data_IF_192347270206
#
_entry.id   IF_192347270206
#
_cell.length_a   1.000
_cell.length_b   1.000
_cell.length_c   1.000
_cell.angle_alpha   90.00
_cell.angle_beta   90.00
_cell.angle_gamma   90.00
#
_symmetry.space_group_name_H-M   'P 1'
#
loop_
_entity.id
_entity.type
_entity.pdbx_description
1 polymer ?
2 non-polymer ?
3 water ?
#
# COMPACT_ATOMS: atom_id res chain seq x y z
N UNK A 1 32.49 6.83 7.73
CA UNK A 1 31.12 6.70 8.19
C UNK A 1 30.99 6.09 9.59
N UNK A 2 29.77 6.37 10.01
CA UNK A 2 29.19 5.96 11.27
C UNK A 2 28.59 4.57 11.19
N UNK A 3 28.61 3.77 12.24
CA UNK A 3 27.88 2.52 12.34
C UNK A 3 27.13 2.59 13.66
N UNK A 4 25.83 2.42 13.75
CA UNK A 4 25.05 2.56 14.97
C UNK A 4 24.41 1.21 15.18
N UNK A 5 24.61 0.53 16.31
CA UNK A 5 23.95 -0.73 16.58
C UNK A 5 22.70 -0.44 17.38
N UNK A 6 21.64 -1.21 17.06
CA UNK A 6 20.40 -1.12 17.83
C UNK A 6 19.96 -2.56 18.06
N UNK A 7 19.43 -2.91 19.23
CA UNK A 7 18.88 -4.25 19.46
C UNK A 7 17.74 -4.51 18.44
N UNK A 8 16.86 -3.52 18.25
CA UNK A 8 15.74 -3.59 17.31
C UNK A 8 15.75 -2.34 16.41
N UNK A 9 15.72 -2.65 15.11
CA UNK A 9 15.60 -1.64 14.07
C UNK A 9 14.33 -1.82 13.25
N UNK A 10 13.58 -0.77 13.05
CA UNK A 10 12.35 -0.80 12.26
C UNK A 10 12.59 0.05 11.01
N UNK A 11 12.33 -0.57 9.86
CA UNK A 11 12.37 0.19 8.61
C UNK A 11 10.99 0.65 8.17
N UNK A 12 10.68 1.93 8.16
CA UNK A 12 9.44 2.38 7.57
C UNK A 12 8.73 3.21 8.59
N UNK A 13 8.15 4.31 8.12
CA UNK A 13 7.39 5.18 8.99
C UNK A 13 5.94 5.26 8.49
N UNK A 14 5.35 4.16 8.01
CA UNK A 14 3.94 4.09 7.71
C UNK A 14 3.26 3.52 8.94
N UNK A 15 1.95 3.18 8.94
CA UNK A 15 1.29 2.62 10.13
C UNK A 15 1.94 1.34 10.66
N UNK A 16 2.50 0.45 9.82
CA UNK A 16 3.09 -0.73 10.39
C UNK A 16 4.35 -0.36 11.13
N UNK A 17 5.27 0.47 10.57
CA UNK A 17 6.49 0.76 11.34
C UNK A 17 6.23 1.55 12.64
N UNK A 18 5.30 2.52 12.60
CA UNK A 18 4.98 3.28 13.80
C UNK A 18 4.30 2.47 14.89
N UNK A 19 3.42 1.52 14.51
CA UNK A 19 2.78 0.67 15.55
C UNK A 19 3.80 -0.26 16.11
N UNK A 20 4.72 -0.76 15.26
CA UNK A 20 5.76 -1.63 15.76
C UNK A 20 6.65 -0.85 16.71
N UNK A 21 6.94 0.44 16.45
CA UNK A 21 7.76 1.19 17.38
C UNK A 21 6.93 1.41 18.68
N UNK A 22 5.62 1.77 18.64
CA UNK A 22 5.00 2.02 19.95
C UNK A 22 4.95 0.70 20.70
N UNK A 23 4.71 -0.51 20.12
CA UNK A 23 4.74 -1.76 20.90
C UNK A 23 6.13 -2.13 21.32
N UNK A 24 7.16 -1.88 20.52
CA UNK A 24 8.54 -2.21 20.93
C UNK A 24 9.03 -1.26 22.05
N UNK A 25 8.70 0.03 21.99
CA UNK A 25 9.11 0.96 23.02
C UNK A 25 8.44 0.59 24.37
N UNK A 26 7.14 0.20 24.37
CA UNK A 26 6.48 -0.18 25.65
C UNK A 26 6.86 -1.58 26.03
N UNK A 27 7.73 -2.26 25.22
CA UNK A 27 8.26 -3.52 25.66
C UNK A 27 9.67 -3.28 26.20
N UNK A 28 10.05 -1.97 26.32
CA UNK A 28 11.37 -1.55 26.78
C UNK A 28 12.52 -2.00 25.87
N UNK A 29 12.24 -2.05 24.55
CA UNK A 29 13.24 -2.47 23.60
C UNK A 29 14.03 -1.33 22.99
N UNK A 30 13.70 -0.10 23.30
CA UNK A 30 14.39 1.09 22.81
C UNK A 30 14.59 1.04 21.30
N UNK A 31 13.53 0.98 20.51
CA UNK A 31 13.64 0.83 19.07
C UNK A 31 14.14 2.09 18.41
N UNK A 32 14.77 1.75 17.29
CA UNK A 32 15.20 2.76 16.36
C UNK A 32 14.38 2.55 15.10
N UNK A 33 13.78 3.58 14.56
CA UNK A 33 12.99 3.53 13.37
C UNK A 33 13.64 4.45 12.34
N UNK A 34 13.85 3.88 11.17
CA UNK A 34 14.31 4.60 9.98
C UNK A 34 13.15 4.91 9.10
N UNK A 35 12.98 6.21 8.89
CA UNK A 35 11.81 6.65 8.16
C UNK A 35 11.64 6.29 6.69
N UNK A 36 12.78 6.16 5.96
CA UNK A 36 12.70 6.09 4.52
C UNK A 36 12.43 7.48 3.99
N UNK A 37 12.39 7.61 2.66
CA UNK A 37 12.17 8.93 2.05
C UNK A 37 10.74 9.42 2.16
N UNK A 38 9.78 8.49 2.26
CA UNK A 38 8.38 8.92 2.38
C UNK A 38 7.94 8.89 3.86
N UNK A 39 8.16 9.99 4.54
CA UNK A 39 7.94 10.08 5.96
C UNK A 39 6.44 10.04 6.19
N UNK A 40 5.96 9.01 6.90
CA UNK A 40 4.53 8.91 7.14
C UNK A 40 3.90 7.89 6.23
N UNK A 41 4.63 7.46 5.19
CA UNK A 41 4.14 6.43 4.30
C UNK A 41 3.06 6.87 3.35
N UNK A 42 2.38 5.87 2.73
CA UNK A 42 1.39 6.07 1.67
C UNK A 42 0.18 6.87 2.05
N UNK A 43 -0.15 6.94 3.35
CA UNK A 43 -1.35 7.62 3.83
C UNK A 43 -1.17 9.13 3.78
N UNK A 44 0.07 9.63 3.70
CA UNK A 44 0.29 11.03 3.46
C UNK A 44 -0.07 11.39 2.03
N UNK A 45 -0.46 10.48 1.15
CA UNK A 45 -0.79 10.83 -0.23
C UNK A 45 -2.31 10.86 -0.43
N UNK A 46 -3.08 10.63 0.62
CA UNK A 46 -4.52 10.68 0.47
C UNK A 46 -5.05 11.80 1.38
N UNK A 47 -6.36 12.06 1.23
CA UNK A 47 -7.07 13.05 1.99
C UNK A 47 -7.95 12.35 3.03
N UNK A 48 -9.27 12.35 2.98
CA UNK A 48 -10.07 11.76 4.02
C UNK A 48 -9.91 10.23 4.14
N UNK A 49 -9.78 9.84 5.41
CA UNK A 49 -9.74 8.44 5.79
C UNK A 49 -10.99 8.18 6.71
N UNK A 50 -11.91 7.29 6.28
CA UNK A 50 -13.04 6.97 7.14
C UNK A 50 -13.27 5.53 7.54
N UNK A 51 -12.18 4.76 7.47
CA UNK A 51 -12.18 3.37 7.86
C UNK A 51 -11.07 3.07 8.82
N UNK A 52 -10.45 4.07 9.46
CA UNK A 52 -9.60 3.86 10.59
C UNK A 52 -10.56 3.76 11.80
N UNK A 53 -10.72 2.54 12.39
CA UNK A 53 -11.78 2.31 13.37
C UNK A 53 -11.65 3.16 14.65
N UNK A 54 -12.75 3.83 14.99
CA UNK A 54 -12.70 4.66 16.14
C UNK A 54 -12.45 6.10 15.73
N UNK A 55 -12.33 6.48 14.45
CA UNK A 55 -12.17 7.87 14.06
C UNK A 55 -13.27 8.15 13.09
N UNK A 56 -14.54 8.32 13.54
CA UNK A 56 -15.71 8.42 12.67
C UNK A 56 -15.72 9.60 11.74
N UNK A 57 -15.17 10.71 12.25
CA UNK A 57 -15.13 11.92 11.45
C UNK A 57 -13.80 12.66 11.50
N UNK A 58 -13.66 13.47 10.46
CA UNK A 58 -12.59 14.44 10.30
C UNK A 58 -11.18 13.87 10.21
N UNK A 59 -10.91 12.64 9.79
CA UNK A 59 -9.52 12.16 9.81
C UNK A 59 -9.03 12.23 8.42
N UNK A 60 -7.79 12.69 8.29
CA UNK A 60 -7.14 12.57 7.01
C UNK A 60 -5.86 11.72 7.21
N UNK A 61 -5.30 11.20 6.11
CA UNK A 61 -4.11 10.36 6.13
C UNK A 61 -2.96 11.06 6.79
N UNK A 62 -2.61 12.36 6.46
CA UNK A 62 -1.57 13.10 7.16
C UNK A 62 -1.85 13.27 8.66
N UNK A 63 -3.10 13.51 9.13
CA UNK A 63 -3.24 13.71 10.57
C UNK A 63 -3.05 12.39 11.29
N UNK A 64 -3.51 11.27 10.74
CA UNK A 64 -3.35 9.98 11.41
C UNK A 64 -1.85 9.75 11.57
N UNK A 65 -1.06 9.99 10.52
CA UNK A 65 0.37 9.68 10.60
C UNK A 65 1.12 10.61 11.57
N UNK A 66 0.65 11.85 11.73
CA UNK A 66 1.16 12.85 12.67
C UNK A 66 0.91 12.30 14.06
N UNK A 67 -0.33 11.84 14.29
CA UNK A 67 -0.67 11.20 15.57
C UNK A 67 0.17 10.01 15.87
N UNK A 68 0.43 9.15 14.86
CA UNK A 68 1.32 8.01 15.07
C UNK A 68 2.75 8.35 15.42
N UNK A 69 3.22 9.41 14.78
CA UNK A 69 4.59 9.87 15.00
C UNK A 69 4.68 10.41 16.40
N UNK A 70 3.71 11.22 16.85
CA UNK A 70 3.65 11.68 18.23
C UNK A 70 3.61 10.57 19.26
N UNK A 71 2.87 9.50 18.89
CA UNK A 71 2.73 8.35 19.76
C UNK A 71 4.08 7.65 19.89
N UNK A 72 4.78 7.36 18.80
CA UNK A 72 6.07 6.67 18.91
C UNK A 72 7.10 7.52 19.64
N UNK A 73 7.08 8.86 19.46
CA UNK A 73 8.10 9.67 20.13
C UNK A 73 7.72 9.89 21.57
N UNK A 74 6.45 9.82 22.01
CA UNK A 74 6.09 9.87 23.46
C UNK A 74 6.83 8.78 24.21
N UNK A 75 7.04 7.60 23.55
CA UNK A 75 7.70 6.50 24.20
C UNK A 75 9.18 6.48 23.83
N UNK A 76 9.73 7.59 23.35
CA UNK A 76 11.17 7.71 23.10
C UNK A 76 11.81 6.83 22.02
N UNK A 77 11.02 6.52 20.97
CA UNK A 77 11.54 5.85 19.81
C UNK A 77 12.54 6.86 19.20
N UNK A 78 13.72 6.35 18.87
CA UNK A 78 14.74 7.11 18.17
C UNK A 78 14.37 7.10 16.73
N UNK A 79 13.90 8.21 16.18
CA UNK A 79 13.58 8.27 14.78
C UNK A 79 14.73 8.87 13.93
N UNK A 80 15.13 8.17 12.86
CA UNK A 80 16.23 8.59 11.98
C UNK A 80 15.71 8.79 10.59
N UNK A 81 15.93 9.99 10.04
CA UNK A 81 15.52 10.23 8.65
C UNK A 81 16.66 9.73 7.76
N UNK A 82 16.54 8.50 7.25
CA UNK A 82 17.50 7.94 6.32
C UNK A 82 16.71 6.95 5.43
N UNK A 83 17.31 6.32 4.43
CA UNK A 83 16.68 5.42 3.53
C UNK A 83 17.71 4.38 3.32
N UNK A 84 17.36 3.10 3.43
CA UNK A 84 18.31 1.98 3.27
C UNK A 84 18.48 1.55 1.81
N UNK A 85 19.75 1.52 1.37
CA UNK A 85 20.02 1.15 -0.02
C UNK A 85 20.70 -0.21 -0.20
N UNK A 86 21.18 -0.88 0.85
CA UNK A 86 21.85 -2.15 0.69
C UNK A 86 21.73 -2.86 2.02
N UNK A 87 21.70 -4.20 2.07
CA UNK A 87 21.49 -4.92 3.29
C UNK A 87 22.34 -6.17 3.22
N UNK A 88 22.81 -6.63 4.37
CA UNK A 88 23.36 -7.97 4.49
C UNK A 88 22.69 -8.60 5.71
N UNK A 89 21.90 -9.63 5.40
CA UNK A 89 21.04 -10.30 6.36
C UNK A 89 21.54 -11.68 6.64
N UNK A 90 22.68 -12.00 6.01
CA UNK A 90 23.22 -13.33 6.15
C UNK A 90 24.34 -13.41 7.15
N UNK A 91 24.80 -12.29 7.68
CA UNK A 91 25.66 -12.31 8.83
C UNK A 91 24.98 -11.67 10.04
N UNK A 92 25.53 -11.83 11.24
CA UNK A 92 24.94 -11.33 12.45
C UNK A 92 26.00 -10.47 13.07
N UNK A 93 25.66 -9.27 13.59
CA UNK A 93 24.34 -8.65 13.49
C UNK A 93 24.00 -8.37 12.03
N UNK A 94 22.73 -8.20 11.70
CA UNK A 94 22.32 -7.70 10.41
C UNK A 94 22.95 -6.35 10.13
N UNK A 95 23.41 -6.13 8.88
CA UNK A 95 23.95 -4.83 8.55
C UNK A 95 23.16 -4.17 7.44
N UNK A 96 22.88 -2.88 7.55
CA UNK A 96 22.04 -2.14 6.65
C UNK A 96 22.77 -0.83 6.39
N UNK A 97 22.82 -0.47 5.13
CA UNK A 97 23.56 0.69 4.69
C UNK A 97 22.59 1.74 4.21
N UNK A 98 22.64 2.86 4.88
CA UNK A 98 21.84 4.00 4.48
C UNK A 98 22.73 5.09 3.85
N UNK A 99 22.09 6.20 3.56
CA UNK A 99 22.81 7.33 2.98
C UNK A 99 23.60 8.02 4.08
N UNK A 100 23.07 8.02 5.31
CA UNK A 100 23.72 8.71 6.41
C UNK A 100 24.53 7.80 7.32
N UNK A 101 24.88 6.58 6.89
CA UNK A 101 25.69 5.67 7.66
C UNK A 101 25.23 4.21 7.59
N UNK A 102 25.82 3.40 8.45
CA UNK A 102 25.56 2.00 8.52
C UNK A 102 24.78 1.73 9.81
N UNK A 103 23.94 0.74 9.82
CA UNK A 103 23.13 0.38 10.97
C UNK A 103 23.29 -1.12 11.13
N UNK A 104 23.50 -1.58 12.36
CA UNK A 104 23.46 -3.01 12.61
C UNK A 104 22.39 -3.24 13.66
N UNK A 105 21.88 -4.47 13.72
CA UNK A 105 20.82 -4.75 14.70
C UNK A 105 20.70 -6.22 14.94
N UNK A 106 20.10 -6.60 16.08
CA UNK A 106 19.94 -8.03 16.39
C UNK A 106 18.61 -8.57 15.85
N UNK A 107 17.63 -7.70 15.69
CA UNK A 107 16.31 -8.06 15.11
C UNK A 107 15.87 -6.88 14.24
N UNK A 108 15.19 -7.22 13.16
CA UNK A 108 14.80 -6.28 12.14
C UNK A 108 13.33 -6.40 11.81
N UNK A 109 12.64 -5.29 11.78
CA UNK A 109 11.25 -5.32 11.32
C UNK A 109 11.27 -4.51 10.03
N UNK A 110 10.83 -5.14 8.96
CA UNK A 110 10.80 -4.53 7.65
C UNK A 110 9.33 -4.16 7.50
N UNK A 111 9.07 -2.88 7.27
CA UNK A 111 7.74 -2.35 7.03
C UNK A 111 7.80 -1.28 5.94
N UNK A 112 8.38 -1.71 4.79
CA UNK A 112 8.66 -0.75 3.73
C UNK A 112 7.56 -0.52 2.71
N UNK A 113 6.35 -1.14 2.86
CA UNK A 113 5.27 -0.74 1.98
C UNK A 113 5.35 -1.31 0.58
N UNK A 114 4.29 -0.98 -0.13
CA UNK A 114 4.04 -1.39 -1.53
C UNK A 114 3.21 -0.26 -2.19
N UNK A 115 3.94 0.71 -2.76
CA UNK A 115 3.33 1.94 -3.26
C UNK A 115 2.57 1.82 -4.52
N UNK A 116 1.46 2.55 -4.60
CA UNK A 116 0.62 2.57 -5.79
C UNK A 116 1.23 3.42 -6.92
N UNK A 117 1.17 2.85 -8.14
CA UNK A 117 1.65 3.54 -9.35
C UNK A 117 0.42 4.28 -9.89
N UNK A 118 0.74 5.40 -10.61
CA UNK A 118 -0.23 6.25 -11.26
C UNK A 118 0.08 6.29 -12.75
N UNK A 119 -0.84 6.87 -13.53
CA UNK A 119 -0.68 6.96 -14.99
C UNK A 119 0.37 7.99 -15.38
N UNK A 120 0.60 9.03 -14.55
CA UNK A 120 1.57 10.07 -14.86
C UNK A 120 1.05 11.21 -15.70
N UNK A 121 -0.28 11.34 -15.74
CA UNK A 121 -0.95 12.41 -16.50
C UNK A 121 -1.09 13.64 -15.64
N UNK A 122 -0.91 14.88 -16.10
CA UNK A 122 -1.01 16.03 -15.24
C UNK A 122 -2.45 16.30 -14.82
N UNK A 123 -3.49 16.01 -15.63
CA UNK A 123 -4.89 16.12 -15.16
C UNK A 123 -5.24 15.07 -14.09
N UNK A 124 -4.65 13.85 -14.16
CA UNK A 124 -4.82 12.90 -13.03
C UNK A 124 -4.20 13.43 -11.72
N UNK A 125 -2.99 14.01 -11.83
CA UNK A 125 -2.27 14.60 -10.73
C UNK A 125 -3.08 15.66 -10.05
N UNK A 126 -3.69 16.53 -10.89
CA UNK A 126 -4.54 17.64 -10.48
C UNK A 126 -5.67 17.20 -9.55
N UNK A 127 -6.32 16.10 -9.93
CA UNK A 127 -7.42 15.56 -9.18
C UNK A 127 -7.12 14.50 -8.11
N UNK A 128 -5.85 14.20 -7.80
CA UNK A 128 -5.50 13.24 -6.74
C UNK A 128 -6.17 13.69 -5.49
N UNK A 129 -6.90 12.78 -4.85
CA UNK A 129 -7.56 13.11 -3.58
C UNK A 129 -8.87 13.89 -3.72
N UNK A 130 -9.34 14.13 -4.94
CA UNK A 130 -10.57 14.85 -5.21
C UNK A 130 -11.23 14.17 -6.40
N UNK A 131 -11.26 12.86 -6.37
CA UNK A 131 -11.89 12.14 -7.45
C UNK A 131 -10.99 11.08 -8.08
N UNK A 132 -9.67 11.18 -7.95
CA UNK A 132 -8.77 10.13 -8.46
C UNK A 132 -8.24 9.41 -7.21
N UNK A 133 -8.24 8.09 -7.22
CA UNK A 133 -7.83 7.35 -6.05
C UNK A 133 -7.13 6.12 -6.56
N UNK A 134 -6.35 5.47 -5.70
CA UNK A 134 -5.72 4.22 -6.11
C UNK A 134 -6.18 3.18 -5.11
N UNK A 135 -7.24 3.38 -4.30
CA UNK A 135 -7.69 2.32 -3.41
C UNK A 135 -9.25 2.33 -3.32
N UNK A 136 -9.87 1.35 -3.98
CA UNK A 136 -11.32 1.19 -4.02
C UNK A 136 -11.87 0.79 -2.67
N UNK A 137 -11.17 -0.07 -1.90
CA UNK A 137 -11.68 -0.42 -0.58
C UNK A 137 -11.78 0.78 0.30
N UNK A 138 -10.79 1.66 0.19
CA UNK A 138 -10.70 2.81 1.06
C UNK A 138 -11.77 3.84 0.65
N UNK A 139 -11.81 4.10 -0.66
CA UNK A 139 -12.59 5.24 -1.16
C UNK A 139 -13.86 4.96 -1.92
N UNK A 140 -14.16 3.70 -2.14
CA UNK A 140 -15.30 3.32 -3.00
C UNK A 140 -16.60 3.84 -2.42
N UNK A 141 -16.75 3.87 -1.09
CA UNK A 141 -18.04 4.25 -0.48
C UNK A 141 -18.41 5.71 -0.64
N UNK A 142 -17.42 6.60 -0.93
CA UNK A 142 -17.71 7.98 -1.26
C UNK A 142 -18.51 8.02 -2.52
N UNK A 143 -18.41 7.04 -3.39
CA UNK A 143 -19.12 7.04 -4.66
C UNK A 143 -20.34 6.17 -4.74
N UNK A 144 -20.93 5.85 -3.62
CA UNK A 144 -22.10 4.97 -3.58
C UNK A 144 -23.18 5.54 -4.46
N UNK A 145 -23.70 4.72 -5.38
CA UNK A 145 -24.79 5.06 -6.28
C UNK A 145 -24.36 6.08 -7.30
N UNK A 146 -23.07 6.18 -7.58
CA UNK A 146 -22.59 7.11 -8.61
C UNK A 146 -21.81 6.33 -9.64
N UNK A 147 -21.42 6.88 -10.78
CA UNK A 147 -20.69 6.18 -11.85
C UNK A 147 -19.19 6.34 -11.57
N UNK A 148 -18.47 5.29 -11.78
CA UNK A 148 -17.06 5.24 -11.42
C UNK A 148 -16.27 4.60 -12.55
N UNK A 149 -15.00 4.97 -12.74
CA UNK A 149 -14.21 4.26 -13.71
C UNK A 149 -13.02 3.75 -12.89
N UNK A 150 -12.54 2.63 -13.37
CA UNK A 150 -11.38 1.91 -12.86
C UNK A 150 -10.46 1.73 -14.08
N UNK A 151 -9.17 2.06 -14.00
CA UNK A 151 -8.31 1.73 -15.14
C UNK A 151 -7.19 0.73 -14.76
N UNK A 152 -6.93 -0.25 -15.61
CA UNK A 152 -5.92 -1.23 -15.33
C UNK A 152 -6.28 -2.54 -16.00
N UNK A 153 -5.28 -3.45 -15.96
CA UNK A 153 -5.53 -4.64 -16.73
C UNK A 153 -5.16 -5.89 -15.99
N UNK A 154 -4.69 -5.83 -14.75
CA UNK A 154 -4.35 -7.10 -14.09
C UNK A 154 -5.40 -7.51 -13.08
N UNK A 155 -4.89 -8.25 -12.09
CA UNK A 155 -5.73 -8.70 -11.00
C UNK A 155 -6.32 -7.57 -10.19
N UNK A 156 -5.49 -6.56 -9.88
CA UNK A 156 -5.94 -5.48 -9.04
C UNK A 156 -7.10 -4.73 -9.69
N UNK A 157 -7.01 -4.44 -11.00
CA UNK A 157 -8.08 -3.70 -11.61
C UNK A 157 -9.38 -4.49 -11.64
N UNK A 158 -9.36 -5.79 -11.93
CA UNK A 158 -10.60 -6.58 -11.99
C UNK A 158 -11.15 -6.71 -10.55
N UNK A 159 -10.28 -6.85 -9.54
CA UNK A 159 -10.70 -6.98 -8.14
C UNK A 159 -11.36 -5.70 -7.72
N UNK A 160 -10.78 -4.55 -8.09
CA UNK A 160 -11.29 -3.26 -7.69
C UNK A 160 -12.62 -2.98 -8.39
N UNK A 161 -12.83 -3.37 -9.64
CA UNK A 161 -14.06 -3.04 -10.34
C UNK A 161 -15.14 -3.94 -9.82
N UNK A 162 -14.78 -5.15 -9.43
CA UNK A 162 -15.67 -6.15 -8.89
C UNK A 162 -16.16 -5.67 -7.53
N UNK A 163 -15.22 -5.13 -6.70
CA UNK A 163 -15.59 -4.61 -5.43
C UNK A 163 -16.51 -3.40 -5.61
N UNK A 164 -16.18 -2.52 -6.57
CA UNK A 164 -16.90 -1.28 -6.75
C UNK A 164 -18.28 -1.52 -7.30
N UNK A 165 -18.54 -2.59 -8.04
CA UNK A 165 -19.87 -2.85 -8.63
C UNK A 165 -21.00 -3.07 -7.60
N UNK A 166 -20.63 -3.36 -6.35
CA UNK A 166 -21.60 -3.48 -5.30
C UNK A 166 -21.94 -2.18 -4.67
N UNK A 167 -21.20 -1.11 -4.96
CA UNK A 167 -21.36 0.18 -4.29
C UNK A 167 -21.85 1.28 -5.25
N UNK A 168 -21.18 1.35 -6.42
CA UNK A 168 -21.43 2.28 -7.52
C UNK A 168 -22.67 1.86 -8.30
N UNK A 169 -23.34 2.83 -8.92
CA UNK A 169 -24.47 2.51 -9.78
C UNK A 169 -23.86 1.85 -11.05
N UNK A 170 -22.69 2.29 -11.57
CA UNK A 170 -22.05 1.51 -12.61
C UNK A 170 -20.55 1.78 -12.57
N UNK A 171 -19.87 0.79 -13.12
CA UNK A 171 -18.40 0.75 -13.09
C UNK A 171 -17.93 0.60 -14.53
N UNK A 172 -17.10 1.56 -14.89
CA UNK A 172 -16.53 1.57 -16.24
C UNK A 172 -15.09 1.06 -16.19
N UNK A 173 -14.82 -0.19 -16.57
CA UNK A 173 -13.48 -0.76 -16.49
C UNK A 173 -12.73 -0.43 -17.78
N UNK A 174 -11.60 0.28 -17.70
CA UNK A 174 -10.84 0.79 -18.86
C UNK A 174 -9.52 0.07 -18.95
N UNK A 175 -9.18 -0.40 -20.14
CA UNK A 175 -7.88 -1.05 -20.36
C UNK A 175 -7.47 -0.89 -21.83
N UNK A 176 -6.17 -0.81 -22.07
CA UNK A 176 -5.60 -0.69 -23.40
C UNK A 176 -5.67 -1.93 -24.22
N UNK A 177 -5.48 -3.10 -23.63
CA UNK A 177 -5.48 -4.34 -24.35
C UNK A 177 -6.92 -4.80 -24.57
N UNK A 178 -7.17 -5.87 -25.34
CA UNK A 178 -8.53 -6.35 -25.52
C UNK A 178 -8.74 -7.56 -24.62
N UNK A 179 -8.19 -7.44 -23.41
CA UNK A 179 -8.25 -8.49 -22.44
C UNK A 179 -7.53 -8.15 -21.16
N UNK A 180 -7.98 -8.90 -20.16
CA UNK A 180 -7.43 -8.75 -18.85
C UNK A 180 -6.50 -9.89 -18.51
N UNK A 181 -5.48 -9.53 -17.75
CA UNK A 181 -4.40 -10.38 -17.28
C UNK A 181 -4.81 -10.76 -15.85
N UNK A 182 -5.88 -11.53 -15.66
CA UNK A 182 -6.33 -11.81 -14.30
C UNK A 182 -6.67 -13.27 -14.00
N UNK A 183 -6.77 -13.61 -12.71
CA UNK A 183 -7.19 -14.94 -12.27
C UNK A 183 -8.56 -15.30 -12.80
N UNK A 184 -8.67 -16.56 -13.18
CA UNK A 184 -9.89 -17.24 -13.66
C UNK A 184 -11.22 -16.92 -12.99
N UNK A 185 -11.19 -16.97 -11.66
CA UNK A 185 -12.38 -16.78 -10.86
C UNK A 185 -12.76 -15.31 -10.91
N UNK A 186 -11.74 -14.46 -10.97
CA UNK A 186 -11.95 -13.02 -11.13
C UNK A 186 -12.61 -12.73 -12.48
N UNK A 187 -12.17 -13.32 -13.60
CA UNK A 187 -12.74 -13.01 -14.93
C UNK A 187 -14.15 -13.56 -15.17
N UNK A 188 -14.41 -14.72 -14.57
CA UNK A 188 -15.74 -15.35 -14.56
C UNK A 188 -16.73 -14.41 -13.90
N UNK A 189 -16.36 -13.87 -12.74
CA UNK A 189 -17.23 -12.97 -11.99
C UNK A 189 -17.44 -11.65 -12.75
N UNK A 190 -16.33 -11.18 -13.37
CA UNK A 190 -16.32 -10.00 -14.21
C UNK A 190 -17.29 -10.19 -15.40
N UNK A 191 -17.22 -11.35 -16.09
CA UNK A 191 -18.11 -11.51 -17.22
C UNK A 191 -19.56 -11.61 -16.82
N UNK A 192 -19.79 -12.18 -15.64
CA UNK A 192 -21.10 -12.22 -15.01
C UNK A 192 -21.67 -10.84 -14.76
N UNK A 193 -20.88 -9.91 -14.20
CA UNK A 193 -21.34 -8.55 -13.91
C UNK A 193 -21.43 -7.69 -15.14
N UNK A 194 -20.64 -8.02 -16.16
CA UNK A 194 -20.74 -7.32 -17.42
C UNK A 194 -22.07 -7.68 -18.11
N UNK A 195 -22.32 -9.00 -18.18
CA UNK A 195 -23.50 -9.49 -18.82
C UNK A 195 -24.74 -9.26 -17.98
N UNK A 196 -24.82 -9.66 -16.71
CA UNK A 196 -26.03 -9.48 -15.95
C UNK A 196 -25.90 -8.25 -15.09
N UNK A 197 -25.31 -7.17 -15.60
CA UNK A 197 -25.25 -5.98 -14.76
C UNK A 197 -24.44 -4.73 -15.11
N UNK A 198 -23.80 -4.50 -13.96
CA UNK A 198 -23.10 -3.31 -13.53
C UNK A 198 -21.82 -2.73 -14.09
N UNK A 199 -21.05 -3.65 -14.69
CA UNK A 199 -19.75 -3.28 -15.18
C UNK A 199 -19.76 -3.19 -16.70
N UNK A 200 -19.39 -1.98 -17.12
CA UNK A 200 -19.19 -1.66 -18.52
C UNK A 200 -17.72 -1.66 -18.92
N UNK A 201 -17.44 -2.50 -19.91
CA UNK A 201 -16.08 -2.71 -20.37
C UNK A 201 -15.67 -1.72 -21.47
N UNK A 202 -14.44 -1.21 -21.41
CA UNK A 202 -13.91 -0.29 -22.43
C UNK A 202 -12.49 -0.74 -22.77
N UNK A 203 -12.42 -1.88 -23.45
CA UNK A 203 -11.17 -2.41 -23.93
C UNK A 203 -10.61 -1.60 -25.13
N UNK A 204 -9.32 -1.69 -25.46
CA UNK A 204 -8.68 -0.88 -26.50
C UNK A 204 -8.87 0.62 -26.44
N UNK A 205 -8.76 1.11 -25.22
CA UNK A 205 -8.90 2.51 -24.94
C UNK A 205 -7.77 2.88 -24.00
N UNK A 206 -7.24 4.11 -24.21
CA UNK A 206 -6.29 4.71 -23.30
C UNK A 206 -6.95 5.94 -22.71
N UNK A 207 -6.55 6.30 -21.49
CA UNK A 207 -7.04 7.47 -20.87
C UNK A 207 -6.16 8.63 -21.31
N UNK A 208 -6.86 9.57 -21.95
CA UNK A 208 -6.31 10.80 -22.49
C UNK A 208 -6.35 11.90 -21.47
N UNK A 209 -7.40 12.03 -20.69
CA UNK A 209 -7.46 13.17 -19.79
C UNK A 209 -8.59 12.96 -18.76
N UNK A 210 -8.47 13.54 -17.58
CA UNK A 210 -9.47 13.44 -16.55
C UNK A 210 -9.99 14.84 -16.51
N UNK A 211 -11.31 14.95 -16.63
CA UNK A 211 -11.90 16.26 -16.49
C UNK A 211 -12.66 16.33 -15.20
N UNK A 212 -12.87 17.56 -14.81
CA UNK A 212 -13.53 17.84 -13.56
C UNK A 212 -13.75 19.33 -13.42
N UNK A 213 -14.21 19.71 -12.23
CA UNK A 213 -14.44 21.10 -11.89
C UNK A 213 -13.72 21.35 -10.61
N UNK A 214 -14.03 22.50 -10.00
CA UNK A 214 -13.49 23.01 -8.75
C UNK A 214 -13.61 21.98 -7.64
N UNK A 215 -14.73 21.23 -7.66
CA UNK A 215 -14.99 20.18 -6.69
C UNK A 215 -14.42 18.77 -6.97
N UNK A 216 -14.36 18.29 -8.21
CA UNK A 216 -13.77 17.01 -8.49
C UNK A 216 -14.01 16.51 -9.89
N UNK A 217 -13.69 15.25 -10.10
CA UNK A 217 -13.78 14.58 -11.38
C UNK A 217 -15.19 14.52 -11.91
N UNK A 218 -15.39 14.77 -13.19
CA UNK A 218 -16.71 14.73 -13.78
C UNK A 218 -16.64 13.88 -15.01
N UNK A 219 -15.42 13.56 -15.43
CA UNK A 219 -15.32 12.73 -16.62
C UNK A 219 -13.91 12.29 -16.94
N UNK A 220 -13.82 11.55 -18.01
CA UNK A 220 -12.56 10.92 -18.47
C UNK A 220 -12.65 10.86 -20.00
N UNK A 221 -11.60 11.12 -20.78
CA UNK A 221 -11.63 11.06 -22.23
C UNK A 221 -10.74 9.89 -22.61
N UNK A 222 -11.28 9.05 -23.45
CA UNK A 222 -10.67 7.81 -23.89
C UNK A 222 -10.43 7.93 -25.38
N UNK A 223 -9.51 7.13 -25.94
CA UNK A 223 -9.30 7.07 -27.37
C UNK A 223 -8.94 5.65 -27.78
N UNK A 224 -9.15 5.39 -29.12
CA UNK A 224 -8.69 4.24 -29.95
C UNK A 224 -9.65 3.05 -30.21
N UNK A 225 -9.16 1.92 -30.74
CA UNK A 225 -9.79 0.60 -30.83
C UNK A 225 -8.83 -0.27 -31.68
N UNK A 226 -9.15 -1.55 -32.04
CA UNK A 226 -8.34 -2.31 -33.00
C UNK A 226 -8.66 -1.63 -34.35
N UNK A 227 -7.65 -0.80 -34.65
CA UNK A 227 -7.50 0.10 -35.78
C UNK A 227 -8.54 1.22 -35.93
N UNK A 228 -8.29 2.36 -35.24
CA UNK A 228 -9.06 3.62 -35.30
C UNK A 228 -8.68 4.64 -34.21
N UNK A 229 -9.15 5.88 -34.41
CA UNK A 229 -9.08 6.94 -33.41
C UNK A 229 -10.49 7.56 -33.23
N UNK A 230 -11.17 6.68 -32.48
CA UNK A 230 -12.55 6.74 -32.08
C UNK A 230 -13.01 7.89 -31.17
N UNK A 231 -12.29 8.05 -30.03
CA UNK A 231 -12.57 8.96 -28.90
C UNK A 231 -13.96 8.96 -28.24
N UNK A 232 -13.94 8.57 -26.95
CA UNK A 232 -15.12 8.47 -26.10
C UNK A 232 -14.97 9.38 -24.90
N UNK A 233 -15.98 10.11 -24.50
CA UNK A 233 -15.90 10.88 -23.27
C UNK A 233 -16.86 10.21 -22.26
N UNK A 234 -16.42 9.86 -21.03
CA UNK A 234 -17.29 9.25 -20.01
C UNK A 234 -17.66 10.24 -18.92
N UNK A 235 -18.92 10.24 -18.45
CA UNK A 235 -19.34 11.03 -17.27
C UNK A 235 -19.07 10.13 -16.08
N UNK A 236 -18.27 10.51 -15.09
CA UNK A 236 -17.94 9.58 -14.02
C UNK A 236 -17.65 10.50 -12.86
N UNK A 237 -17.91 10.14 -11.62
CA UNK A 237 -17.59 10.98 -10.47
C UNK A 237 -16.21 10.66 -9.84
N UNK A 238 -15.67 9.49 -10.13
CA UNK A 238 -14.43 9.10 -9.53
C UNK A 238 -13.71 8.16 -10.46
N UNK A 239 -12.38 8.20 -10.42
CA UNK A 239 -11.53 7.35 -11.25
C UNK A 239 -10.64 6.54 -10.29
N UNK A 240 -10.55 5.20 -10.40
CA UNK A 240 -9.73 4.42 -9.52
C UNK A 240 -8.59 3.95 -10.43
N UNK A 241 -7.40 4.44 -10.17
CA UNK A 241 -6.31 3.91 -10.99
C UNK A 241 -5.72 2.66 -10.31
N UNK A 242 -5.78 1.57 -11.08
CA UNK A 242 -5.54 0.24 -10.58
C UNK A 242 -4.54 -0.52 -11.44
N UNK A 243 -3.41 0.13 -11.64
CA UNK A 243 -2.45 -0.50 -12.49
C UNK A 243 -1.40 -1.30 -11.71
N UNK A 244 -1.43 -1.34 -10.39
CA UNK A 244 -0.49 -2.13 -9.64
C UNK A 244 0.28 -1.30 -8.62
N UNK A 245 0.89 -2.05 -7.73
CA UNK A 245 1.71 -1.55 -6.61
C UNK A 245 3.15 -1.99 -6.77
N UNK A 246 4.11 -1.30 -6.14
CA UNK A 246 5.52 -1.70 -6.24
C UNK A 246 5.94 -2.01 -4.82
N UNK A 247 6.00 -3.26 -4.36
CA UNK A 247 6.52 -3.58 -3.05
C UNK A 247 7.99 -3.13 -2.97
N UNK A 248 8.35 -2.51 -1.85
CA UNK A 248 9.66 -1.90 -1.75
C UNK A 248 10.61 -2.92 -1.17
N UNK A 249 10.94 -3.88 -2.02
CA UNK A 249 11.76 -4.99 -1.59
C UNK A 249 12.96 -5.24 -2.49
N UNK A 250 13.35 -4.36 -3.43
CA UNK A 250 14.46 -4.66 -4.33
C UNK A 250 15.74 -4.92 -3.53
N UNK A 251 15.96 -4.17 -2.47
CA UNK A 251 17.09 -4.29 -1.51
C UNK A 251 17.17 -5.68 -0.88
N UNK A 252 16.04 -6.42 -0.80
CA UNK A 252 15.99 -7.72 -0.16
C UNK A 252 16.07 -8.88 -1.11
N UNK A 253 16.12 -8.63 -2.40
CA UNK A 253 16.18 -9.70 -3.40
C UNK A 253 17.39 -10.59 -3.26
N UNK A 254 17.23 -11.90 -3.29
CA UNK A 254 18.30 -12.82 -3.09
C UNK A 254 18.57 -12.93 -1.61
N UNK A 255 17.99 -12.22 -0.63
CA UNK A 255 18.28 -12.42 0.80
C UNK A 255 17.09 -13.04 1.53
N UNK A 256 15.89 -12.69 1.11
CA UNK A 256 14.67 -13.17 1.76
C UNK A 256 13.75 -13.80 0.72
N UNK A 257 12.93 -14.77 1.09
CA UNK A 257 11.94 -15.27 0.10
C UNK A 257 10.84 -14.23 -0.10
N UNK A 258 10.61 -14.01 -1.38
CA UNK A 258 9.66 -13.04 -1.90
C UNK A 258 8.61 -13.76 -2.72
N UNK A 259 7.41 -13.24 -2.87
CA UNK A 259 6.41 -13.88 -3.74
C UNK A 259 5.81 -12.71 -4.50
N UNK A 260 6.18 -12.70 -5.76
CA UNK A 260 5.95 -11.57 -6.61
C UNK A 260 6.40 -10.26 -6.01
N UNK A 261 7.54 -10.26 -5.34
CA UNK A 261 8.09 -9.02 -4.83
C UNK A 261 7.65 -8.80 -3.40
N UNK A 262 6.59 -9.47 -2.91
CA UNK A 262 6.16 -9.29 -1.52
C UNK A 262 6.94 -10.20 -0.59
N UNK A 263 7.25 -9.74 0.61
CA UNK A 263 7.98 -10.59 1.54
C UNK A 263 7.07 -11.69 2.05
N UNK A 264 7.47 -12.93 1.93
CA UNK A 264 6.73 -14.04 2.51
C UNK A 264 6.99 -14.18 4.03
N UNK A 265 5.93 -14.32 4.81
CA UNK A 265 6.08 -14.46 6.24
C UNK A 265 5.46 -15.81 6.57
N UNK A 266 5.80 -16.28 7.75
CA UNK A 266 5.51 -17.60 8.20
C UNK A 266 4.00 -17.70 8.39
N UNK A 267 3.36 -16.60 8.80
CA UNK A 267 1.93 -16.51 9.16
C UNK A 267 1.49 -17.63 10.12
N UNK A 268 0.19 -18.01 10.11
CA UNK A 268 -0.21 -19.05 11.03
C UNK A 268 -0.78 -18.54 12.34
N UNK A 269 -1.24 -19.52 13.14
CA UNK A 269 -1.93 -19.19 14.39
C UNK A 269 -1.20 -19.60 15.65
N UNK A 270 0.06 -19.98 15.50
CA UNK A 270 0.92 -20.48 16.60
C UNK A 270 2.03 -19.54 17.00
N UNK A 271 1.88 -18.26 16.57
CA UNK A 271 2.90 -17.26 16.84
C UNK A 271 4.01 -17.19 15.78
N UNK A 272 4.88 -16.19 15.95
CA UNK A 272 5.96 -15.92 15.04
C UNK A 272 5.42 -15.72 13.67
N UNK A 273 4.23 -15.13 13.60
CA UNK A 273 3.54 -15.00 12.34
C UNK A 273 4.21 -14.04 11.38
N UNK A 274 4.95 -13.03 11.84
CA UNK A 274 5.58 -12.08 10.92
C UNK A 274 7.01 -12.47 10.59
N UNK A 275 7.50 -13.64 11.08
CA UNK A 275 8.86 -14.01 10.71
C UNK A 275 8.99 -14.28 9.20
N UNK A 276 10.02 -13.71 8.57
CA UNK A 276 10.39 -13.97 7.19
C UNK A 276 11.14 -15.30 7.12
N UNK A 277 11.79 -15.60 5.95
CA UNK A 277 12.60 -16.81 5.85
C UNK A 277 13.88 -16.75 6.70
N UNK A 278 14.25 -15.59 7.27
CA UNK A 278 15.45 -15.52 8.09
C UNK A 278 15.02 -15.27 9.53
N UNK A 279 15.43 -16.10 10.48
CA UNK A 279 15.13 -15.94 11.94
C UNK A 279 15.64 -14.61 12.41
N UNK A 280 14.77 -13.80 13.01
CA UNK A 280 15.16 -12.50 13.52
C UNK A 280 14.81 -11.32 12.64
N UNK A 281 14.29 -11.62 11.43
CA UNK A 281 13.82 -10.64 10.48
C UNK A 281 12.34 -10.96 10.32
N UNK A 282 11.61 -9.88 10.57
CA UNK A 282 10.14 -9.86 10.65
C UNK A 282 9.63 -8.87 9.65
N UNK A 283 8.45 -9.06 9.05
CA UNK A 283 7.90 -8.06 8.14
C UNK A 283 6.46 -7.73 8.55
N UNK A 284 6.00 -6.52 8.25
CA UNK A 284 4.67 -6.09 8.66
C UNK A 284 4.15 -5.09 7.60
N UNK A 285 2.81 -4.92 7.48
CA UNK A 285 2.26 -3.92 6.58
C UNK A 285 2.11 -4.41 5.15
N UNK A 286 1.95 -3.50 4.19
CA UNK A 286 1.68 -3.88 2.81
C UNK A 286 2.81 -4.59 2.13
N UNK A 287 4.06 -4.49 2.60
CA UNK A 287 5.17 -5.23 1.99
C UNK A 287 4.96 -6.76 2.09
N UNK A 288 4.15 -7.23 3.06
CA UNK A 288 3.92 -8.67 3.21
C UNK A 288 2.43 -9.00 3.03
N UNK A 289 1.67 -8.08 2.48
CA UNK A 289 0.23 -8.34 2.35
C UNK A 289 -0.22 -7.79 1.02
N UNK A 290 -0.41 -8.65 0.03
CA UNK A 290 -0.95 -8.15 -1.19
C UNK A 290 -2.45 -8.41 -1.22
N UNK A 291 -3.09 -8.73 -0.10
CA UNK A 291 -4.53 -9.03 -0.14
C UNK A 291 -5.43 -7.97 0.45
N UNK A 292 -5.15 -7.39 1.63
CA UNK A 292 -6.08 -6.48 2.29
C UNK A 292 -5.65 -5.05 2.12
N UNK A 293 -4.37 -4.77 2.39
CA UNK A 293 -3.74 -3.48 2.10
C UNK A 293 -4.45 -2.29 2.66
N UNK A 294 -4.54 -2.31 4.00
CA UNK A 294 -5.24 -1.25 4.69
C UNK A 294 -4.30 -0.81 5.79
N UNK A 295 -4.56 0.37 6.33
CA UNK A 295 -3.82 0.90 7.45
C UNK A 295 -4.08 0.10 8.70
N UNK A 296 -5.32 -0.37 8.91
CA UNK A 296 -5.56 -1.09 10.14
C UNK A 296 -4.91 -2.48 10.13
N UNK A 297 -4.83 -3.20 8.98
CA UNK A 297 -4.19 -4.46 8.95
C UNK A 297 -2.70 -4.22 9.05
N UNK A 298 -2.17 -3.11 8.52
CA UNK A 298 -0.73 -2.81 8.63
C UNK A 298 -0.38 -2.53 10.08
N UNK A 299 -1.22 -1.73 10.79
CA UNK A 299 -0.97 -1.54 12.19
C UNK A 299 -1.09 -2.83 12.95
N UNK A 300 -2.04 -3.72 12.65
CA UNK A 300 -2.11 -4.99 13.38
C UNK A 300 -0.86 -5.86 13.17
N UNK A 301 -0.30 -5.99 11.95
CA UNK A 301 0.88 -6.82 11.73
C UNK A 301 2.09 -6.07 12.24
N UNK A 302 2.07 -4.72 12.31
CA UNK A 302 3.15 -3.97 12.97
C UNK A 302 3.21 -4.28 14.45
N UNK A 303 2.04 -4.39 15.11
CA UNK A 303 2.00 -4.90 16.48
C UNK A 303 2.59 -6.32 16.63
N UNK A 304 2.20 -7.23 15.73
CA UNK A 304 2.59 -8.62 15.83
C UNK A 304 4.09 -8.69 15.63
N UNK A 305 4.62 -7.88 14.74
CA UNK A 305 6.08 -7.93 14.48
C UNK A 305 6.90 -7.47 15.69
N UNK A 306 6.48 -6.42 16.38
CA UNK A 306 7.14 -5.98 17.58
C UNK A 306 7.14 -7.05 18.66
N UNK A 307 6.00 -7.74 18.86
CA UNK A 307 5.96 -8.80 19.88
C UNK A 307 6.67 -10.04 19.46
N UNK A 308 6.68 -10.34 18.19
CA UNK A 308 7.47 -11.45 17.69
C UNK A 308 8.95 -11.13 17.86
N UNK A 309 9.35 -9.90 17.55
CA UNK A 309 10.75 -9.43 17.71
C UNK A 309 11.16 -9.49 19.20
N UNK A 310 10.25 -9.10 20.13
CA UNK A 310 10.51 -9.17 21.57
C UNK A 310 10.70 -10.61 21.99
N UNK A 311 9.87 -11.56 21.54
CA UNK A 311 9.99 -12.96 21.92
C UNK A 311 11.25 -13.53 21.33
N UNK A 312 11.60 -13.16 20.10
CA UNK A 312 12.85 -13.67 19.57
C UNK A 312 14.05 -13.17 20.39
N UNK A 313 14.11 -11.88 20.66
CA UNK A 313 15.20 -11.27 21.37
C UNK A 313 15.31 -11.84 22.78
N UNK A 314 14.17 -12.30 23.35
CA UNK A 314 14.27 -12.93 24.66
C UNK A 314 14.46 -14.44 24.63
N UNK A 315 14.87 -15.05 23.53
CA UNK A 315 15.18 -16.46 23.50
C UNK A 315 14.02 -17.40 23.36
N UNK A 316 12.81 -16.92 23.05
CA UNK A 316 11.61 -17.73 22.87
C UNK A 316 11.29 -17.89 21.37
#
# INVERSE_FOLDING_TARGET
>A
GTTKHSKLLILGSGPAGYTAAVYAARANLQPVLITGMEKGGQLTTTTEVENWPGDPNDLTGPLLMERMHEHATKFETEIIFDHINKVDLQNRPFRLNGDNGEYTCDALIIATGASARYLGLPSEEAFKGRGVSACATSDGFFYRNQKVAVIGGGNTAVEEALYLSNIASEVHLIHRRDGFRAEKILIKRLMDKVENGNIILHTNRTLEEVTGDQMGVTGVRLRDTQNSDNIESLDVAGLFVAIGHSPNTAIFEGQLELENGYIKVQSGIHGNATQTSIPGVFAAGDVMDHIYRQAITSAGTGCMAALDAERYLDGLADAK
#
